data_IF_453236436244
#
_entry.id   IF_453236436244
#
_cell.length_a   1.000
_cell.length_b   1.000
_cell.length_c   1.000
_cell.angle_alpha   90.00
_cell.angle_beta   90.00
_cell.angle_gamma   90.00
#
_symmetry.space_group_name_H-M   'P 1'
#
loop_
_entity.id
_entity.type
_entity.pdbx_description
1 polymer ?
#
# COMPACT_ATOMS: atom_id res chain seq x y z
N UNK A 1 -6.26 -5.26 -4.34
CA UNK A 1 -6.65 -4.19 -4.83
C UNK A 1 -7.75 -3.49 -4.46
N UNK A 2 -7.53 -2.07 -3.76
CA UNK A 2 -8.55 -1.32 -3.42
C UNK A 2 -9.54 -0.95 -3.77
N UNK A 3 -10.82 -1.40 -3.63
CA UNK A 3 -12.41 -1.23 -4.76
C UNK A 3 -12.09 -0.03 -4.64
N UNK A 4 -12.98 0.33 -5.97
CA UNK A 4 -13.21 1.64 -6.21
C UNK A 4 -14.79 1.59 -6.98
N UNK A 5 -14.98 2.83 -7.47
CA UNK A 5 -16.73 2.93 -7.77
C UNK A 5 -16.21 4.17 -8.82
N UNK A 6 -17.26 4.59 -9.91
CA UNK A 6 -17.29 5.51 -10.60
C UNK A 6 -17.28 6.96 -10.00
N UNK A 7 -16.84 7.98 -10.62
CA UNK A 7 -16.84 9.42 -9.99
C UNK A 7 -16.77 10.29 -11.24
N UNK A 8 -17.75 10.43 -11.64
CA UNK A 8 -17.49 10.72 -13.36
C UNK A 8 -16.90 10.26 -14.17
N UNK A 9 -16.46 11.00 -14.71
CA UNK A 9 -15.56 9.82 -15.95
C UNK A 9 -14.21 9.53 -15.46
N UNK A 10 -14.53 9.64 -13.56
CA UNK A 10 -13.09 8.81 -13.14
C UNK A 10 -13.66 8.11 -12.33
N UNK A 11 -12.46 7.34 -11.13
CA UNK A 11 -13.03 5.90 -10.30
C UNK A 11 -12.49 7.46 -9.20
N UNK A 12 -12.83 6.32 -8.11
CA UNK A 12 -12.46 6.57 -6.41
C UNK A 12 -12.75 5.67 -5.73
N UNK A 13 -12.29 5.58 -4.48
CA UNK A 13 -12.10 4.16 -3.88
C UNK A 13 -13.36 4.37 -3.01
N UNK A 14 -14.17 2.76 -2.89
CA UNK A 14 -15.28 2.75 -2.53
C UNK A 14 -14.77 2.66 -0.42
N UNK A 15 -15.00 3.58 -0.46
CA UNK A 15 -14.87 3.46 1.38
C UNK A 15 -15.95 3.17 2.10
N UNK A 16 -17.36 2.71 1.59
CA UNK A 16 -17.86 1.58 2.47
C UNK A 16 -17.86 0.30 2.16
N UNK A 17 -17.22 -0.09 0.94
CA UNK A 17 -16.96 -1.68 1.06
C UNK A 17 -15.58 -2.00 1.76
N UNK A 18 -14.84 -1.23 1.61
CA UNK A 18 -13.36 -1.08 2.72
C UNK A 18 -13.65 -1.05 4.14
N UNK A 19 -14.91 -0.23 4.88
CA UNK A 19 -15.15 -0.23 5.88
C UNK A 19 -16.12 -1.92 6.32
N UNK A 20 -16.63 -1.94 5.08
CA UNK A 20 -17.64 -3.62 5.53
C UNK A 20 -16.30 -4.54 5.66
N UNK A 21 -15.33 -4.49 4.84
CA UNK A 21 -14.02 -5.38 4.84
C UNK A 21 -13.41 -5.32 6.33
N UNK A 22 -13.52 -4.12 6.97
CA UNK A 22 -12.86 -4.27 8.04
C UNK A 22 -13.70 -4.44 9.23
N UNK A 23 -14.90 -4.46 8.90
CA UNK A 23 -16.38 -4.51 9.89
C UNK A 23 -16.25 -6.19 9.76
N UNK A 24 -16.13 -7.23 8.62
CA UNK A 24 -15.83 -8.57 8.17
C UNK A 24 -14.67 -9.38 8.58
N UNK A 25 -13.52 -8.52 8.74
CA UNK A 25 -11.96 -9.33 9.28
C UNK A 25 -11.40 -8.88 10.53
N UNK A 26 -12.58 -8.16 11.12
CA UNK A 26 -12.69 -7.13 12.61
C UNK A 26 -10.77 -7.30 13.21
N UNK A 27 -9.62 -6.88 11.97
CA UNK A 27 -8.68 -6.74 12.43
C UNK A 27 -8.08 -6.05 13.52
N UNK A 28 -7.29 -6.18 14.20
CA UNK A 28 -6.08 -5.59 15.45
C UNK A 28 -5.51 -4.56 14.92
N UNK A 29 -4.98 -4.39 13.81
CA UNK A 29 -4.28 -3.28 13.19
C UNK A 29 -4.20 -3.09 12.11
N UNK A 30 -4.77 -2.09 11.74
CA UNK A 30 -4.47 -1.76 9.81
C UNK A 30 -2.96 -0.80 9.57
N UNK A 31 -1.98 -1.44 8.45
CA UNK A 31 -0.98 -0.87 8.27
C UNK A 31 -0.99 0.20 6.82
N UNK A 32 -0.95 1.30 7.23
CA UNK A 32 -0.70 1.61 5.84
C UNK A 32 0.69 2.58 5.70
N UNK A 33 1.24 2.28 4.06
CA UNK A 33 2.63 2.76 3.79
C UNK A 33 2.17 4.78 3.77
N UNK A 34 3.28 4.91 4.47
CA UNK A 34 3.39 6.21 4.71
C UNK A 34 4.03 7.07 3.42
N UNK A 35 3.01 7.19 2.29
CA UNK A 35 3.42 7.94 1.00
C UNK A 35 3.40 9.68 1.19
N UNK A 36 4.51 9.87 0.34
CA UNK A 36 4.38 11.28 0.49
C UNK A 36 4.92 11.73 -1.13
N UNK A 37 4.02 12.99 -1.43
CA UNK A 37 4.53 13.38 -2.39
C UNK A 37 5.89 13.01 -3.44
N UNK A 38 5.50 12.61 -4.61
CA UNK A 38 6.94 12.09 -5.48
C UNK A 38 7.79 13.56 -5.41
N UNK A 39 9.30 13.68 -5.50
CA UNK A 39 9.77 15.07 -5.42
C UNK A 39 9.84 14.68 -7.22
N UNK A 40 10.09 15.95 -7.48
CA UNK A 40 10.27 16.11 -9.04
C UNK A 40 11.43 15.63 -9.02
N UNK A 41 11.64 14.41 -10.54
CA UNK A 41 12.62 13.61 -10.44
C UNK A 41 13.30 14.42 -11.94
N UNK A 42 14.65 14.53 -12.19
CA UNK A 42 15.53 15.21 -13.52
C UNK A 42 15.13 13.92 -14.13
N UNK A 43 14.30 14.28 -15.70
CA UNK A 43 14.39 13.18 -16.66
C UNK A 43 15.17 13.53 -17.32
N UNK A 44 16.16 12.54 -18.29
CA UNK A 44 17.33 11.63 -18.72
C UNK A 44 17.40 13.03 -20.27
N UNK A 45 16.44 13.85 -20.33
CA UNK A 45 16.14 14.88 -21.10
C UNK A 45 16.17 16.43 -20.30
N UNK A 46 16.99 16.29 -19.25
CA UNK A 46 17.14 17.59 -18.38
C UNK A 46 15.50 18.16 -17.68
N UNK A 47 14.41 17.77 -18.57
CA UNK A 47 12.78 18.09 -17.69
C UNK A 47 12.98 17.77 -16.33
N UNK A 48 12.22 18.21 -15.77
CA UNK A 48 11.94 17.68 -14.26
C UNK A 48 10.26 17.01 -14.43
N UNK A 49 10.41 15.97 -14.35
CA UNK A 49 9.42 15.14 -14.41
C UNK A 49 8.54 14.78 -12.66
N UNK A 50 7.03 15.36 -12.75
CA UNK A 50 6.91 15.65 -11.56
C UNK A 50 5.31 14.80 -11.64
N UNK A 51 4.44 14.36 -10.87
CA UNK A 51 3.21 14.47 -11.09
C UNK A 51 2.56 15.27 -11.35
N UNK A 52 1.37 15.21 -12.11
CA UNK A 52 0.78 16.46 -12.21
C UNK A 52 -0.70 16.88 -11.41
N UNK A 53 -0.45 18.44 -11.09
CA UNK A 53 -1.55 18.26 -9.87
C UNK A 53 -2.75 17.86 -9.42
N UNK A 54 -3.48 17.78 -10.80
CA UNK A 54 -4.60 17.17 -10.37
C UNK A 54 -4.56 15.18 -10.21
N UNK A 55 -3.41 14.79 -10.74
CA UNK A 55 -3.20 13.21 -10.32
C UNK A 55 -2.64 13.34 -8.78
N UNK A 56 -1.77 14.63 -8.09
CA UNK A 56 -1.45 14.47 -6.84
C UNK A 56 -2.74 14.77 -5.68
N UNK A 57 -3.53 15.74 -6.27
CA UNK A 57 -4.64 15.76 -5.54
C UNK A 57 -5.38 14.71 -5.36
N UNK A 58 -6.02 13.71 -6.76
CA UNK A 58 -6.45 12.32 -6.39
C UNK A 58 -5.47 11.30 -5.58
N UNK A 59 -4.50 11.21 -5.58
CA UNK A 59 -3.87 10.65 -4.61
C UNK A 59 -3.79 11.00 -3.34
N UNK A 60 -3.30 11.80 -2.99
CA UNK A 60 -4.07 12.53 -2.03
C UNK A 60 -5.27 12.01 -0.98
N UNK A 61 -6.36 12.68 -1.68
CA UNK A 61 -7.53 12.23 -1.51
C UNK A 61 -7.82 10.83 -0.79
N UNK A 62 -7.16 10.05 -2.04
CA UNK A 62 -7.21 8.77 -1.68
C UNK A 62 -6.56 7.96 -0.54
N UNK A 63 -5.33 8.39 0.09
CA UNK A 63 -4.41 8.29 0.94
C UNK A 63 -5.50 9.05 2.19
N UNK A 64 -5.78 10.27 1.98
CA UNK A 64 -6.42 10.75 3.28
C UNK A 64 -8.04 9.81 3.43
N UNK A 65 -8.56 9.35 1.99
CA UNK A 65 -9.93 8.58 2.93
C UNK A 65 -9.48 7.16 3.16
N UNK A 66 -8.94 6.37 2.91
CA UNK A 66 -8.27 5.12 2.95
C UNK A 66 -8.08 5.26 5.03
N UNK A 67 -6.96 6.35 5.48
CA UNK A 67 -7.03 6.74 6.48
C UNK A 67 -8.40 7.27 7.68
N UNK A 68 -8.81 7.76 6.68
CA UNK A 68 -10.39 8.02 7.76
C UNK A 68 -11.31 6.95 7.80
N UNK A 69 -11.29 5.81 6.91
CA UNK A 69 -12.24 4.60 7.05
C UNK A 69 -11.28 3.89 8.01
N UNK A 70 -9.93 3.92 8.11
CA UNK A 70 -9.43 3.15 9.31
C UNK A 70 -10.22 3.65 10.61
N UNK A 71 -9.58 5.19 10.64
CA UNK A 71 -9.76 5.63 12.35
C UNK A 71 -11.32 5.28 12.71
N UNK A 72 -12.54 5.71 11.68
CA UNK A 72 -13.62 5.81 11.51
C UNK A 72 -14.28 4.29 12.07
N UNK A 73 -14.06 3.39 11.67
CA UNK A 73 -14.10 2.14 12.30
C UNK A 73 -13.30 1.54 13.54
N UNK A 74 -12.61 2.64 13.77
CA UNK A 74 -12.09 2.64 15.23
C UNK A 74 -10.54 1.23 15.48
N UNK A 75 -10.53 0.74 14.22
CA UNK A 75 -9.07 0.33 13.77
C UNK A 75 -7.79 1.03 13.82
N UNK A 76 -6.52 0.14 14.94
CA UNK A 76 -5.66 0.57 15.17
C UNK A 76 -4.69 1.21 13.92
N UNK A 77 -4.22 2.60 13.80
CA UNK A 77 -3.69 2.69 13.00
C UNK A 77 -2.15 2.91 12.85
N UNK A 78 -1.35 1.90 12.05
CA UNK A 78 -0.15 2.14 11.58
C UNK A 78 0.13 2.91 10.63
N UNK A 79 1.36 3.65 10.80
CA UNK A 79 1.92 4.62 9.48
C UNK A 79 3.24 3.28 9.33
N UNK A 80 3.64 3.01 8.05
CA UNK A 80 4.68 2.61 7.89
C UNK A 80 5.47 3.37 6.81
N UNK A 81 6.48 3.49 6.48
CA UNK A 81 7.65 4.70 6.02
C UNK A 81 7.97 3.32 5.36
N UNK A 82 7.90 3.21 3.13
CA UNK A 82 8.52 2.19 2.60
C UNK A 82 10.04 2.01 2.91
N UNK A 83 11.15 2.29 3.30
CA UNK A 83 12.27 2.25 3.70
C UNK A 83 12.52 1.25 5.42
N UNK A 84 11.19 1.53 6.00
CA UNK A 84 11.57 0.81 7.21
C UNK A 84 11.28 -1.14 7.09
N UNK A 85 9.96 -1.01 5.97
CA UNK A 85 9.68 -2.67 5.63
C UNK A 85 11.37 -2.88 4.63
N UNK A 86 11.80 -2.26 3.88
CA UNK A 86 12.74 -2.30 2.78
C UNK A 86 13.75 -3.16 3.60
N UNK A 87 14.37 -2.43 4.87
CA UNK A 87 15.50 -2.35 5.00
C UNK A 87 15.21 -3.63 5.61
N UNK A 88 14.30 -4.07 6.47
CA UNK A 88 13.85 -5.28 7.56
C UNK A 88 13.88 -6.54 6.65
N UNK A 89 13.73 -6.44 5.15
CA UNK A 89 13.59 -7.95 4.88
C UNK A 89 14.70 -7.76 3.66
N UNK A 90 15.79 -6.66 3.52
CA UNK A 90 16.93 -6.37 2.81
C UNK A 90 16.75 -6.15 1.88
N UNK A 91 15.47 -5.28 1.09
CA UNK A 91 15.23 -5.36 -0.48
C UNK A 91 15.27 -3.82 -0.81
N UNK A 92 16.15 -3.37 -0.08
CA UNK A 92 16.65 -1.92 -0.38
C UNK A 92 17.37 -1.37 -1.74
N UNK A 93 16.60 -1.06 -3.32
CA UNK A 93 16.94 -0.83 -4.23
C UNK A 93 16.25 -2.40 -5.05
N UNK A 94 14.84 -3.16 -4.11
CA UNK A 94 14.96 -3.80 -5.32
C UNK A 94 14.14 -3.55 -6.10
N UNK A 95 13.91 -4.81 -7.32
CA UNK A 95 12.29 -4.53 -8.02
C UNK A 95 11.31 -5.43 -7.51
N UNK A 96 10.06 -4.92 -8.74
CA UNK A 96 8.93 -5.18 -7.55
C UNK A 96 8.62 -7.09 -7.92
N UNK A 97 9.57 -7.76 -9.24
CA UNK A 97 9.28 -9.03 -8.49
C UNK A 97 10.37 -9.68 -7.57
N UNK A 98 11.26 -8.90 -7.35
CA UNK A 98 12.39 -9.32 -5.91
C UNK A 98 10.86 -9.37 -4.70
N UNK A 99 10.58 -8.38 -4.50
CA UNK A 99 9.24 -8.06 -3.84
C UNK A 99 8.66 -8.80 -3.68
N UNK A 100 8.07 -9.46 -4.81
CA UNK A 100 6.70 -10.62 -5.06
C UNK A 100 7.37 -11.73 -4.92
N UNK A 101 8.49 -12.00 -5.43
CA UNK A 101 9.24 -13.42 -4.82
C UNK A 101 9.34 -13.53 -3.53
N UNK A 102 9.63 -12.75 -2.82
CA UNK A 102 10.31 -13.01 -0.93
C UNK A 102 8.50 -13.08 -0.84
N UNK A 103 7.23 -12.58 -0.94
CA UNK A 103 6.32 -12.38 -0.06
C UNK A 103 5.53 -13.65 0.03
N UNK A 104 5.74 -14.20 -1.82
CA UNK A 104 5.46 -15.79 -1.74
C UNK A 104 6.48 -16.78 -0.90
N UNK A 105 7.78 -16.55 -1.39
CA UNK A 105 8.39 -17.58 -0.41
C UNK A 105 8.41 -17.12 1.46
N UNK A 106 7.87 -16.24 1.85
CA UNK A 106 7.40 -15.66 3.42
C UNK A 106 6.20 -16.35 3.57
N UNK A 107 5.12 -15.92 2.85
CA UNK A 107 3.83 -16.66 3.30
C UNK A 107 3.20 -16.96 2.01
N UNK A 108 3.35 -18.45 1.67
CA UNK A 108 2.85 -19.22 0.60
C UNK A 108 1.58 -19.14 0.22
N UNK A 109 0.95 -19.39 1.46
CA UNK A 109 -0.62 -19.00 1.68
C UNK A 109 -0.84 -17.66 0.97
N UNK A 110 -0.17 -16.81 0.22
CA UNK A 110 -0.61 -15.26 -0.76
C UNK A 110 -0.09 -15.79 -2.28
N UNK A 111 0.30 -16.60 -2.90
CA UNK A 111 0.95 -17.52 -3.89
C UNK A 111 -0.23 -16.98 -4.98
N UNK A 112 -1.47 -17.45 -4.91
CA UNK A 112 -2.80 -17.55 -5.41
C UNK A 112 -3.40 -15.67 -5.73
N UNK A 113 -2.83 -14.92 -4.85
CA UNK A 113 -2.93 -13.62 -5.16
C UNK A 113 -1.95 -12.74 -5.48
N UNK A 114 -0.61 -13.23 -5.89
CA UNK A 114 0.09 -12.59 -6.91
C UNK A 114 0.90 -13.04 -7.76
N UNK A 115 -0.06 -13.15 -8.68
CA UNK A 115 -0.44 -14.41 -10.10
C UNK A 115 0.46 -13.40 -11.01
N UNK A 116 0.38 -11.93 -11.12
CA UNK A 116 1.01 -10.53 -12.27
C UNK A 116 1.34 -10.07 -11.31
N UNK A 117 2.52 -9.36 -12.39
CA UNK A 117 3.19 -8.22 -12.40
C UNK A 117 2.71 -7.20 -11.26
N UNK A 118 1.43 -7.25 -12.01
CA UNK A 118 0.58 -5.65 -11.46
C UNK A 118 0.18 -5.39 -10.51
N UNK A 119 0.01 -7.19 -9.75
CA UNK A 119 -0.01 -7.30 -8.00
C UNK A 119 0.90 -7.28 -7.03
N UNK A 120 2.03 -5.87 -7.55
CA UNK A 120 3.21 -5.93 -6.70
C UNK A 120 2.53 -5.63 -5.56
N UNK A 121 1.38 -4.51 -5.70
CA UNK A 121 1.01 -3.86 -4.27
C UNK A 121 0.69 -4.37 -2.92
N UNK A 122 0.00 -5.72 -3.68
CA UNK A 122 -0.39 -7.30 -2.60
C UNK A 122 0.72 -8.02 -1.72
N UNK A 123 1.78 -7.86 -3.23
CA UNK A 123 3.21 -8.33 -2.42
C UNK A 123 3.55 -7.33 -1.02
N UNK A 124 3.42 -6.16 -1.47
CA UNK A 124 3.83 -5.05 -0.59
C UNK A 124 3.21 -5.01 0.60
N UNK A 125 2.24 -5.11 0.42
CA UNK A 125 0.94 -5.29 2.08
C UNK A 125 1.65 -6.53 2.84
N UNK A 126 1.82 -7.54 1.69
CA UNK A 126 1.65 -8.99 2.68
C UNK A 126 3.25 -8.57 3.29
N UNK A 127 3.89 -7.71 2.63
CA UNK A 127 5.75 -7.73 3.69
C UNK A 127 5.44 -6.69 4.47
N UNK A 128 4.26 -5.59 4.43
CA UNK A 128 3.94 -4.67 5.54
C UNK A 128 3.87 -5.46 6.44
N UNK A 129 2.68 -5.96 6.58
CA UNK A 129 1.81 -6.70 7.51
C UNK A 129 2.62 -8.26 8.28
N UNK A 130 3.69 -8.51 7.43
CA UNK A 130 5.41 -9.36 8.33
C UNK A 130 6.17 -8.73 8.79
N UNK A 131 6.36 -7.51 8.58
CA UNK A 131 7.29 -6.84 9.00
C UNK A 131 7.10 -5.78 10.22
N UNK A 132 5.90 -5.82 10.50
CA UNK A 132 4.75 -5.26 11.89
C UNK A 132 4.73 -6.06 12.49
N UNK A 133 4.73 -7.44 12.50
CA UNK A 133 4.26 -8.69 12.97
C UNK A 133 5.26 -9.14 13.69
N UNK A 134 6.62 -9.17 13.31
CA UNK A 134 8.11 -9.52 13.52
C UNK A 134 8.33 -8.54 14.27
N UNK A 135 8.52 -7.37 14.50
CA UNK A 135 8.77 -5.76 15.02
C UNK A 135 7.58 -6.28 16.61
N UNK A 136 6.25 -6.93 16.60
CA UNK A 136 5.59 -7.07 17.68
C UNK A 136 6.04 -8.64 18.54
N UNK A 137 7.10 -9.50 17.66
CA UNK A 137 7.30 -10.46 18.14
C UNK A 137 6.06 -11.71 18.41
N UNK A 138 5.28 -11.72 17.20
CA UNK A 138 4.13 -12.22 16.83
C UNK A 138 4.40 -13.31 15.75
N UNK A 139 5.84 -13.05 15.07
CA UNK A 139 6.09 -14.65 13.91
C UNK A 139 7.37 -14.69 14.81
#
# INVERSE_FOLDING_TARGET
>A
DLPTVPDGENRQLDVKFIGDLLVQWDPDVAIIENVQAMPSIPGADGQRRSMGAASSFRFGMACGMIRATVVAYSVPLVMCHPRSWKNHFGLKGSDKKQDAALCKKLYPSSEPFITLVKHHGRADAGLMAGWYADKQGML
#
